data_IF_562503070401
#
_entry.id   IF_562503070401
#
_cell.length_a   1.000
_cell.length_b   1.000
_cell.length_c   1.000
_cell.angle_alpha   90.00
_cell.angle_beta   90.00
_cell.angle_gamma   90.00
#
_symmetry.space_group_name_H-M   'P 1'
#
loop_
_entity.id
_entity.type
_entity.pdbx_description
1 polymer ?
#
# COMPACT_ATOMS: atom_id res chain seq x y z
N UNK A 1 25.11 -29.30 17.24
CA UNK A 1 26.89 -28.57 16.59
C UNK A 1 26.42 -27.55 15.08
N UNK A 2 26.42 -26.16 15.67
CA UNK A 2 26.31 -24.59 15.02
C UNK A 2 27.35 -23.84 15.29
N UNK A 3 28.27 -22.92 14.14
CA UNK A 3 29.02 -22.01 14.05
C UNK A 3 28.02 -21.01 13.57
N UNK A 4 27.58 -20.32 13.67
CA UNK A 4 27.43 -19.07 12.86
C UNK A 4 28.50 -18.05 13.67
N UNK A 5 29.35 -17.28 12.66
CA UNK A 5 30.07 -15.75 13.37
C UNK A 5 29.55 -14.61 13.57
N UNK A 6 29.19 -13.61 14.34
CA UNK A 6 29.12 -12.68 14.43
C UNK A 6 29.97 -11.70 15.44
N UNK A 7 30.19 -10.54 15.49
CA UNK A 7 30.64 -9.60 16.16
C UNK A 7 32.29 -9.27 15.88
N UNK A 8 33.13 -8.53 16.61
CA UNK A 8 32.68 -6.99 16.93
C UNK A 8 33.87 -5.65 16.90
N UNK A 9 33.63 -4.45 16.83
CA UNK A 9 34.51 -3.53 16.90
C UNK A 9 35.50 -3.49 18.58
N UNK A 10 36.97 -2.81 18.53
CA UNK A 10 37.07 -2.52 19.30
C UNK A 10 38.32 -1.31 19.13
N UNK A 11 38.03 -0.21 19.95
CA UNK A 11 39.02 0.51 20.26
C UNK A 11 40.11 0.93 20.33
N UNK A 12 41.50 1.61 20.12
CA UNK A 12 42.65 1.84 20.76
C UNK A 12 42.83 3.54 20.77
N UNK A 13 43.56 4.01 22.39
CA UNK A 13 43.58 4.95 22.89
C UNK A 13 45.36 5.11 23.00
N UNK A 14 45.96 6.15 22.83
CA UNK A 14 47.72 6.89 22.80
C UNK A 14 47.91 8.11 23.65
N UNK A 15 48.44 7.79 24.59
CA UNK A 15 48.93 8.83 25.88
C UNK A 15 49.36 9.66 25.40
N UNK A 16 49.76 10.99 26.24
CA UNK A 16 50.91 12.03 26.68
C UNK A 16 51.00 13.31 27.26
N UNK A 17 50.17 13.53 28.67
CA UNK A 17 51.77 13.85 29.90
C UNK A 17 52.45 15.32 28.89
N UNK A 18 52.23 16.07 30.12
CA UNK A 18 52.28 16.55 31.81
C UNK A 18 52.00 18.43 32.08
N UNK A 19 51.97 18.58 33.35
CA UNK A 19 52.86 19.78 34.16
C UNK A 19 52.08 20.70 34.29
N UNK A 20 52.29 21.31 35.79
CA UNK A 20 51.64 22.41 36.44
C UNK A 20 51.57 23.86 36.01
N UNK A 21 51.34 25.11 36.72
CA UNK A 21 51.03 25.51 38.12
C UNK A 21 50.40 26.81 38.36
N UNK A 22 49.65 27.06 39.38
CA UNK A 22 49.37 28.26 39.40
C UNK A 22 48.20 28.94 39.60
N UNK A 23 48.29 29.75 40.62
CA UNK A 23 46.56 30.64 41.41
C UNK A 23 46.59 32.18 41.52
N UNK A 24 45.27 32.98 41.47
CA UNK A 24 44.72 33.83 42.07
C UNK A 24 43.86 34.73 41.20
N UNK A 25 42.63 35.55 41.11
CA UNK A 25 41.65 36.29 41.16
C UNK A 25 41.40 37.40 40.34
N UNK A 26 40.93 37.64 39.46
CA UNK A 26 40.61 38.42 38.83
C UNK A 26 39.17 38.69 37.89
N UNK A 27 38.05 39.76 38.53
CA UNK A 27 36.29 40.01 37.78
C UNK A 27 36.74 40.45 36.38
N UNK A 28 35.80 39.90 35.50
CA UNK A 28 35.10 40.89 35.30
C UNK A 28 34.52 40.16 33.61
N UNK A 29 33.36 40.41 32.97
CA UNK A 29 32.42 40.34 32.18
C UNK A 29 32.45 40.21 30.94
N UNK A 30 31.60 39.79 30.31
CA UNK A 30 31.09 40.06 28.67
C UNK A 30 31.37 38.24 27.84
N UNK A 31 30.50 37.95 27.30
CA UNK A 31 29.90 37.37 25.99
C UNK A 31 30.29 37.31 25.13
N UNK A 32 30.76 36.19 24.77
CA UNK A 32 30.09 35.37 23.49
C UNK A 32 30.51 34.32 23.03
N UNK A 33 29.75 33.52 23.31
CA UNK A 33 29.83 32.38 22.31
C UNK A 33 29.29 31.47 21.12
N UNK A 34 30.48 31.92 19.82
CA UNK A 34 30.59 31.68 18.71
C UNK A 34 31.00 30.25 18.55
N UNK A 35 30.49 29.16 18.87
CA UNK A 35 31.22 28.10 18.42
C UNK A 35 31.28 27.76 16.77
N UNK A 36 32.84 28.05 16.59
CA UNK A 36 33.66 27.72 15.51
C UNK A 36 33.57 25.74 15.66
N UNK A 37 32.93 25.61 14.45
CA UNK A 37 33.25 24.16 13.41
C UNK A 37 35.08 24.09 13.35
N UNK A 38 36.04 23.28 13.51
CA UNK A 38 36.67 22.39 12.13
C UNK A 38 37.62 21.30 12.88
N UNK A 39 37.18 20.19 12.01
CA UNK A 39 38.34 19.31 12.19
C UNK A 39 38.67 19.00 10.69
N UNK A 40 39.87 18.48 10.77
CA UNK A 40 40.97 18.62 9.54
C UNK A 40 40.70 17.86 8.44
N UNK A 41 41.68 18.34 6.91
CA UNK A 41 41.65 18.05 6.22
C UNK A 41 42.33 16.42 5.87
N UNK A 42 41.68 15.86 4.51
CA UNK A 42 42.31 14.08 3.71
C UNK A 42 42.40 14.66 2.48
N UNK A 43 43.89 14.15 1.93
CA UNK A 43 43.66 14.47 0.38
C UNK A 43 43.01 13.77 -0.67
N UNK A 44 42.38 14.63 -1.27
CA UNK A 44 41.86 14.05 -2.47
C UNK A 44 41.32 14.64 -3.68
N UNK A 45 42.25 14.78 -4.67
CA UNK A 45 42.39 15.66 -5.70
C UNK A 45 41.06 15.53 -6.19
N UNK A 46 40.26 16.91 -6.24
CA UNK A 46 39.06 17.24 -7.04
C UNK A 46 39.25 18.15 -8.51
N UNK A 47 38.83 18.20 -8.94
CA UNK A 47 38.55 19.08 -10.27
C UNK A 47 38.36 20.49 -9.54
N UNK A 48 39.19 21.50 -10.02
CA UNK A 48 38.91 22.71 -9.68
C UNK A 48 37.58 22.99 -10.49
N UNK A 49 36.54 23.28 -9.77
CA UNK A 49 35.45 23.81 -9.68
C UNK A 49 36.29 25.38 -9.70
N UNK A 50 35.84 26.33 -10.74
CA UNK A 50 35.72 27.75 -10.86
C UNK A 50 35.02 28.30 -9.82
N UNK A 51 35.24 28.55 -9.02
CA UNK A 51 34.62 29.54 -8.05
C UNK A 51 33.90 30.80 -8.42
N UNK A 52 32.85 30.44 -8.95
CA UNK A 52 31.96 31.39 -9.17
C UNK A 52 32.36 32.90 -8.66
N UNK A 53 32.86 33.91 -9.35
CA UNK A 53 32.78 35.17 -8.34
C UNK A 53 32.10 35.25 -7.50
N UNK A 54 32.35 35.75 -6.37
CA UNK A 54 31.52 36.18 -5.30
C UNK A 54 30.80 36.83 -5.67
N UNK A 55 29.39 37.15 -6.15
CA UNK A 55 28.56 37.85 -6.58
C UNK A 55 28.90 39.75 -5.69
N UNK A 56 29.99 40.47 -6.37
CA UNK A 56 30.59 41.61 -5.74
C UNK A 56 29.52 42.72 -5.92
N UNK A 57 27.99 42.45 -4.63
CA UNK A 57 27.45 43.52 -4.28
C UNK A 57 27.51 44.70 -4.52
N UNK A 58 28.71 45.38 -4.73
CA UNK A 58 29.15 46.63 -5.15
C UNK A 58 29.48 47.39 -6.35
N UNK A 59 29.76 45.82 -7.02
CA UNK A 59 29.97 45.99 -8.54
C UNK A 59 29.31 46.15 -9.18
N UNK A 60 28.40 45.43 -8.89
CA UNK A 60 26.68 45.40 -9.45
C UNK A 60 25.81 46.74 -9.48
N UNK A 61 26.19 47.56 -8.59
CA UNK A 61 25.80 48.66 -7.89
C UNK A 61 26.37 49.78 -8.82
N UNK A 62 27.75 49.63 -8.56
CA UNK A 62 28.41 50.44 -9.65
C UNK A 62 28.34 50.86 -10.93
N UNK A 63 27.73 49.88 -11.22
CA UNK A 63 28.11 48.88 -12.88
C UNK A 63 26.42 49.92 -13.60
N UNK A 64 25.26 50.02 -12.43
CA UNK A 64 23.81 50.69 -12.56
C UNK A 64 23.80 51.88 -11.93
N UNK A 65 24.16 53.02 -11.78
CA UNK A 65 24.02 54.08 -10.52
C UNK A 65 22.33 54.54 -10.78
N UNK A 66 21.66 54.23 -12.11
CA UNK A 66 20.41 54.50 -12.49
C UNK A 66 19.43 53.85 -11.57
N UNK A 67 19.26 52.75 -11.11
CA UNK A 67 19.05 51.74 -9.89
C UNK A 67 18.94 52.41 -8.76
N UNK A 68 20.17 52.92 -8.15
CA UNK A 68 20.30 53.39 -6.89
C UNK A 68 19.55 55.11 -6.94
N UNK A 69 18.99 55.36 -8.08
CA UNK A 69 18.25 56.50 -8.35
C UNK A 69 16.91 56.26 -8.36
N UNK A 70 16.49 55.12 -8.85
CA UNK A 70 15.17 54.83 -8.70
C UNK A 70 14.74 54.26 -7.83
N UNK A 71 15.91 53.20 -6.83
CA UNK A 71 15.52 52.56 -5.38
C UNK A 71 15.39 53.70 -4.27
N UNK A 72 16.38 54.79 -4.84
CA UNK A 72 16.55 56.15 -3.42
C UNK A 72 15.26 56.74 -3.79
N UNK A 73 14.53 56.94 -5.03
CA UNK A 73 13.54 57.79 -5.01
C UNK A 73 11.89 57.06 -4.46
N UNK A 74 12.31 55.85 -4.85
CA UNK A 74 10.90 55.21 -4.73
C UNK A 74 10.58 54.72 -2.88
N UNK A 75 11.77 55.17 -2.49
CA UNK A 75 11.59 55.25 -0.96
C UNK A 75 10.93 56.38 -0.18
N UNK A 76 9.78 56.75 -0.26
CA UNK A 76 8.93 58.15 0.13
C UNK A 76 7.33 57.67 1.24
N UNK A 77 7.08 56.65 0.75
CA UNK A 77 5.86 56.30 1.50
C UNK A 77 5.56 54.89 1.53
N UNK A 78 5.27 54.14 2.56
CA UNK A 78 4.45 53.02 2.18
C UNK A 78 3.09 53.11 1.74
N UNK A 79 2.70 54.22 2.08
CA UNK A 79 1.57 54.52 0.98
C UNK A 79 1.77 54.54 -0.63
N UNK A 80 2.56 55.19 -0.86
CA UNK A 80 2.99 55.03 -2.74
C UNK A 80 3.51 53.55 -2.77
N UNK A 81 4.08 52.57 -2.29
CA UNK A 81 4.22 51.11 -2.35
C UNK A 81 2.98 50.23 -2.60
N UNK A 82 2.32 50.50 -1.06
CA UNK A 82 0.80 49.86 -1.54
C UNK A 82 -0.13 50.19 -2.32
N UNK A 83 -0.04 51.69 -2.95
CA UNK A 83 -1.14 51.86 -3.98
C UNK A 83 -0.49 51.42 -5.15
N UNK A 84 1.02 51.26 -5.03
CA UNK A 84 1.76 50.71 -6.51
C UNK A 84 1.44 49.67 -6.44
N UNK A 85 1.63 48.72 -5.47
CA UNK A 85 0.98 47.02 -5.56
C UNK A 85 -0.88 47.25 -5.40
N UNK A 86 -1.69 47.84 -5.17
CA UNK A 86 -3.03 47.68 -5.23
C UNK A 86 -3.41 48.05 -6.99
N UNK A 87 -2.29 49.41 -7.16
CA UNK A 87 -2.95 49.62 -9.05
C UNK A 87 -1.98 48.34 -9.79
N UNK A 88 -1.22 47.56 -9.38
CA UNK A 88 0.18 46.73 -9.88
C UNK A 88 -0.23 45.56 -10.71
N UNK A 89 -1.55 45.19 -10.29
CA UNK A 89 -1.99 43.92 -10.70
C UNK A 89 -1.77 43.12 -9.43
N UNK A 90 -2.14 41.71 -10.03
CA UNK A 90 -1.63 40.11 -9.13
C UNK A 90 -0.50 40.06 -8.63
N UNK A 91 -0.14 40.55 -7.47
CA UNK A 91 1.25 40.09 -7.25
C UNK A 91 1.51 38.89 -6.56
N UNK A 92 0.48 38.31 -6.66
CA UNK A 92 1.07 36.21 -6.65
C UNK A 92 1.44 36.30 -8.16
N UNK A 93 1.51 37.10 -9.36
CA UNK A 93 2.70 36.40 -10.03
C UNK A 93 3.88 37.08 -10.40
N UNK A 94 4.39 37.69 -9.52
CA UNK A 94 5.44 37.54 -8.88
C UNK A 94 6.21 36.78 -8.19
N UNK A 95 5.53 36.53 -7.32
CA UNK A 95 6.17 35.10 -6.79
C UNK A 95 5.72 33.54 -7.66
N UNK A 96 5.77 33.33 -8.61
CA UNK A 96 5.22 32.35 -9.47
C UNK A 96 5.97 32.69 -10.88
N UNK A 97 7.31 31.62 -10.88
CA UNK A 97 7.41 32.06 -12.17
C UNK A 97 6.88 31.78 -13.33
N UNK A 98 7.10 33.22 -14.18
CA UNK A 98 6.24 32.87 -15.68
C UNK A 98 6.07 31.60 -15.88
N UNK A 99 4.41 31.12 -16.43
CA UNK A 99 4.03 29.72 -16.89
C UNK A 99 4.36 29.63 -18.43
N UNK A 100 5.48 29.03 -18.34
CA UNK A 100 5.78 28.66 -20.26
C UNK A 100 4.86 27.52 -20.61
N UNK A 101 4.39 27.40 -21.66
CA UNK A 101 3.43 26.38 -22.01
C UNK A 101 4.14 24.93 -22.34
N UNK A 102 5.68 24.58 -21.27
CA UNK A 102 5.86 23.53 -21.09
C UNK A 102 5.96 23.11 -19.74
N UNK A 103 5.67 23.66 -18.72
CA UNK A 103 5.10 23.96 -17.58
C UNK A 103 3.85 23.42 -17.37
N UNK A 104 3.11 24.51 -17.99
CA UNK A 104 1.45 24.06 -18.63
C UNK A 104 1.35 22.63 -18.98
N UNK A 105 2.30 22.21 -20.06
CA UNK A 105 1.61 21.01 -20.71
C UNK A 105 2.48 19.68 -19.61
N UNK A 106 3.19 20.25 -18.75
CA UNK A 106 3.73 19.32 -17.64
C UNK A 106 2.55 19.06 -16.67
N UNK A 107 1.75 19.87 -16.20
CA UNK A 107 0.78 19.91 -15.34
C UNK A 107 -0.14 19.37 -15.74
N UNK A 108 -0.96 19.25 -17.01
CA UNK A 108 -1.73 18.93 -17.67
C UNK A 108 -1.72 16.81 -17.67
N UNK A 109 -0.11 17.07 -18.13
CA UNK A 109 0.34 15.85 -18.40
C UNK A 109 0.25 14.89 -17.13
N UNK A 110 0.93 15.97 -15.82
CA UNK A 110 0.53 14.92 -14.55
C UNK A 110 -0.35 14.78 -13.76
N UNK A 111 -1.34 15.68 -13.73
CA UNK A 111 -3.07 15.79 -13.33
C UNK A 111 -4.30 15.20 -13.76
N UNK A 112 -3.81 14.69 -15.22
CA UNK A 112 -4.75 14.52 -16.02
C UNK A 112 -4.57 13.05 -16.57
N UNK A 113 -3.25 12.82 -17.63
CA UNK A 113 -3.07 11.99 -17.90
C UNK A 113 -2.43 10.64 -17.27
N UNK A 114 -1.53 11.13 -15.92
CA UNK A 114 -1.14 9.93 -14.98
C UNK A 114 -2.26 9.21 -14.55
N UNK A 115 -3.28 9.84 -14.06
CA UNK A 115 -4.54 9.41 -13.53
C UNK A 115 -5.24 8.17 -14.34
N UNK A 116 -5.56 8.94 -15.50
CA UNK A 116 -6.04 8.03 -16.98
C UNK A 116 -5.20 7.08 -16.84
N UNK A 117 -4.01 6.96 -17.20
CA UNK A 117 -3.32 5.80 -17.64
C UNK A 117 -2.73 4.97 -16.34
N UNK A 118 -3.06 5.12 -15.15
CA UNK A 118 -3.04 4.33 -13.55
C UNK A 118 -4.39 3.58 -14.29
N UNK A 119 -5.82 4.37 -13.88
CA UNK A 119 -6.88 3.38 -14.18
C UNK A 119 -6.52 2.45 -14.68
N UNK A 120 -6.25 2.58 -16.08
CA UNK A 120 -6.22 1.41 -17.07
C UNK A 120 -5.69 0.73 -17.00
N UNK A 121 -4.45 0.92 -16.19
CA UNK A 121 -3.57 -0.78 -15.57
C UNK A 121 -4.14 -1.17 -14.76
N UNK A 122 -5.12 -0.58 -13.58
CA UNK A 122 -5.95 -0.91 -12.38
C UNK A 122 -6.88 -1.72 -12.66
N UNK A 123 -7.73 -1.25 -13.88
CA UNK A 123 -8.51 -2.03 -14.56
C UNK A 123 -7.95 -3.63 -15.29
N UNK A 124 -6.96 -3.41 -16.30
CA UNK A 124 -6.15 -4.68 -16.44
C UNK A 124 -5.85 -5.30 -15.32
N UNK A 125 -5.01 -5.00 -14.12
CA UNK A 125 -5.10 -5.36 -13.03
C UNK A 125 -6.06 -6.54 -11.88
N UNK A 126 -7.01 -5.90 -12.26
CA UNK A 126 -8.39 -6.10 -11.35
C UNK A 126 -9.03 -7.14 -12.29
N UNK A 127 -8.54 -7.69 -14.10
CA UNK A 127 -9.00 -8.87 -14.61
C UNK A 127 -8.43 -9.47 -14.42
N UNK A 128 -6.47 -9.61 -14.11
CA UNK A 128 -6.10 -10.55 -13.61
C UNK A 128 -6.20 -11.16 -12.57
N UNK A 129 -6.53 -10.06 -11.33
CA UNK A 129 -7.09 -10.63 -10.16
C UNK A 129 -8.42 -11.42 -10.13
N UNK A 130 -9.37 -10.96 -11.26
CA UNK A 130 -10.52 -11.87 -10.99
C UNK A 130 -10.54 -13.23 -11.88
N UNK A 131 -9.58 -13.31 -12.61
CA UNK A 131 -8.97 -14.60 -13.39
C UNK A 131 -8.37 -15.46 -12.64
N UNK A 132 -7.45 -15.06 -11.31
CA UNK A 132 -6.52 -15.87 -10.71
C UNK A 132 -7.95 -16.18 -9.77
N UNK A 133 -8.70 -15.53 -8.99
CA UNK A 133 -9.69 -15.96 -8.22
C UNK A 133 -10.85 -17.01 -8.95
N UNK A 134 -11.53 -16.97 -10.38
CA UNK A 134 -12.16 -17.77 -10.52
C UNK A 134 -11.48 -18.89 -10.91
N UNK A 135 -10.38 -18.64 -11.32
CA UNK A 135 -9.04 -19.78 -11.62
C UNK A 135 -9.29 -20.91 -10.38
N UNK A 136 -9.25 -20.33 -8.54
CA UNK A 136 -9.10 -20.90 -7.76
C UNK A 136 -10.54 -21.60 -7.22
N UNK A 137 -11.49 -21.18 -7.82
CA UNK A 137 -13.20 -21.29 -7.66
C UNK A 137 -13.81 -22.67 -8.45
N UNK A 138 -13.04 -22.46 -9.68
CA UNK A 138 -13.61 -23.15 -10.66
C UNK A 138 -12.46 -24.41 -11.09
N UNK A 139 -11.35 -24.11 -11.68
CA UNK A 139 -10.66 -24.68 -12.15
C UNK A 139 -9.90 -26.00 -11.41
N UNK A 140 -9.31 -25.34 -9.96
CA UNK A 140 -8.48 -25.93 -8.85
C UNK A 140 -9.29 -27.02 -8.39
N UNK A 141 -10.69 -27.24 -8.15
CA UNK A 141 -11.35 -28.09 -7.62
C UNK A 141 -12.09 -29.14 -8.79
N UNK A 142 -12.13 -28.89 -10.20
CA UNK A 142 -11.85 -29.55 -11.10
C UNK A 142 -10.80 -30.56 -11.34
N UNK A 143 -9.48 -29.80 -11.33
CA UNK A 143 -8.35 -30.58 -11.24
C UNK A 143 -8.08 -31.70 -10.56
N UNK A 144 -8.87 -31.39 -9.09
CA UNK A 144 -8.88 -32.09 -7.82
C UNK A 144 -9.50 -33.38 -7.79
N UNK A 145 -10.63 -32.91 -8.12
CA UNK A 145 -12.05 -34.10 -8.91
C UNK A 145 -11.21 -35.20 -9.91
N UNK A 146 -10.66 -34.39 -10.57
CA UNK A 146 -9.92 -35.79 -12.24
C UNK A 146 -8.96 -36.22 -11.61
N UNK A 147 -7.82 -35.80 -10.61
CA UNK A 147 -7.04 -36.21 -10.00
C UNK A 147 -7.41 -37.41 -8.78
N UNK A 148 -8.55 -37.26 -8.23
CA UNK A 148 -9.31 -38.49 -7.48
C UNK A 148 -10.24 -39.53 -8.32
N UNK A 149 -10.39 -38.91 -9.20
CA UNK A 149 -11.14 -39.70 -10.14
C UNK A 149 -10.49 -40.74 -10.82
N UNK A 150 -9.10 -40.49 -11.37
CA UNK A 150 -7.87 -41.18 -11.94
C UNK A 150 -7.44 -41.88 -10.73
N UNK A 151 -7.24 -41.54 -9.50
CA UNK A 151 -6.80 -42.87 -8.30
C UNK A 151 -7.78 -43.50 -8.18
N UNK A 152 -9.31 -43.13 -8.14
CA UNK A 152 -10.20 -44.10 -7.82
C UNK A 152 -10.35 -45.31 -9.06
N UNK A 153 -10.26 -44.25 -10.83
CA UNK A 153 -10.60 -45.79 -11.31
C UNK A 153 -9.46 -46.50 -12.00
N UNK A 154 -8.64 -46.26 -11.51
CA UNK A 154 -6.85 -47.01 -12.01
C UNK A 154 -6.17 -47.85 -10.49
N UNK A 155 -6.19 -47.49 -9.70
CA UNK A 155 -6.33 -48.26 -8.57
C UNK A 155 -4.70 -47.87 -8.27
N UNK A 156 -3.72 -47.24 -9.14
CA UNK A 156 -2.43 -46.95 -9.64
C UNK A 156 -2.00 -45.75 -8.75
N UNK A 157 -1.38 -46.23 -7.15
CA UNK A 157 -0.85 -45.18 -6.46
C UNK A 157 0.26 -44.63 -7.37
N UNK A 158 0.23 -43.61 -8.36
CA UNK A 158 0.95 -42.94 -8.73
C UNK A 158 1.13 -41.64 -8.31
N UNK A 159 2.96 -41.28 -7.73
CA UNK A 159 3.29 -40.58 -6.89
C UNK A 159 2.40 -38.88 -7.29
N UNK A 160 1.85 -38.06 -6.65
CA UNK A 160 1.21 -36.83 -6.56
C UNK A 160 2.34 -36.21 -7.31
N UNK A 161 2.12 -35.25 -8.54
CA UNK A 161 3.14 -34.34 -9.04
C UNK A 161 3.10 -33.00 -8.05
N UNK A 162 4.05 -32.31 -8.54
CA UNK A 162 4.11 -31.26 -8.03
C UNK A 162 3.16 -29.95 -7.66
N UNK A 163 2.67 -30.08 -8.66
CA UNK A 163 1.28 -29.44 -9.23
C UNK A 163 0.43 -29.75 -8.82
N UNK A 164 0.04 -31.16 -8.81
CA UNK A 164 -0.85 -32.15 -7.83
C UNK A 164 -0.90 -31.54 -6.78
N UNK A 165 -0.11 -31.73 -5.97
CA UNK A 165 0.45 -31.53 -4.55
C UNK A 165 0.15 -29.97 -4.29
N UNK A 166 0.57 -28.83 -4.54
CA UNK A 166 0.71 -27.97 -4.51
C UNK A 166 -1.15 -27.12 -4.91
N UNK A 167 -2.29 -27.71 -5.91
CA UNK A 167 -3.27 -27.53 -5.69
C UNK A 167 -4.37 -28.01 -4.53
N UNK A 168 -3.89 -29.46 -4.00
CA UNK A 168 -4.37 -30.00 -2.88
C UNK A 168 -3.80 -29.39 -2.00
N UNK A 169 -2.98 -28.27 -1.62
CA UNK A 169 -2.69 -27.47 -0.12
C UNK A 169 -3.32 -26.28 -0.45
N UNK A 170 -3.38 -25.81 -1.71
CA UNK A 170 -4.43 -24.46 -1.38
C UNK A 170 -6.15 -24.69 -1.02
N UNK A 171 -6.66 -26.05 -1.68
CA UNK A 171 -7.33 -26.59 -1.49
C UNK A 171 -7.49 -27.05 0.70
N UNK A 172 -6.82 -27.53 0.87
CA UNK A 172 -7.19 -27.58 2.41
C UNK A 172 -6.64 -26.39 3.03
N UNK A 173 -6.02 -25.19 2.84
CA UNK A 173 -6.10 -24.03 3.23
C UNK A 173 -7.35 -23.58 3.25
N UNK A 174 -8.01 -23.05 1.90
CA UNK A 174 -9.39 -22.77 1.41
C UNK A 174 -10.89 -23.35 2.43
N UNK A 175 -10.24 -24.89 1.82
CA UNK A 175 -11.47 -25.93 3.26
C UNK A 175 -11.34 -24.98 4.71
N UNK A 176 -10.12 -25.68 5.36
CA UNK A 176 -9.74 -25.08 6.52
C UNK A 176 -10.19 -23.60 6.80
N UNK A 177 -9.84 -22.27 6.15
CA UNK A 177 -10.44 -21.10 6.37
C UNK A 177 -12.16 -20.92 6.16
N UNK A 178 -12.73 -21.43 5.28
CA UNK A 178 -14.26 -21.41 5.15
C UNK A 178 -14.98 -22.03 6.12
N UNK A 179 -14.21 -22.94 6.69
CA UNK A 179 -14.78 -23.89 8.05
C UNK A 179 -15.04 -23.03 9.24
N UNK A 180 -13.77 -22.20 9.34
CA UNK A 180 -13.55 -21.42 10.54
C UNK A 180 -14.00 -20.37 10.64
N UNK A 181 -14.54 -19.99 9.70
CA UNK A 181 -15.47 -18.61 9.44
C UNK A 181 -16.95 -19.05 9.50
N UNK A 182 -16.97 -20.45 8.40
CA UNK A 182 -18.47 -20.79 9.32
C UNK A 182 -18.81 -21.13 10.80
N UNK A 183 -17.75 -21.23 11.92
CA UNK A 183 -17.78 -21.55 13.05
C UNK A 183 -17.58 -20.45 13.49
N UNK A 184 -17.63 -19.69 13.26
CA UNK A 184 -17.55 -18.13 13.74
C UNK A 184 -19.31 -17.49 13.04
N UNK A 185 -19.82 -17.16 14.51
CA UNK A 185 -20.92 -15.72 14.62
C UNK A 185 -20.77 -14.70 13.85
N UNK A 186 -20.87 -14.06 13.15
CA UNK A 186 -20.95 -13.52 12.17
C UNK A 186 -21.71 -12.03 12.79
N UNK A 187 -23.09 -12.10 13.38
CA UNK A 187 -23.88 -11.70 14.46
C UNK A 187 -22.70 -11.02 15.44
N UNK A 188 -22.00 -12.18 16.49
CA UNK A 188 -21.75 -11.65 17.19
C UNK A 188 -20.14 -10.54 17.23
N UNK A 189 -19.62 -10.70 15.60
CA UNK A 189 -18.63 -9.68 15.15
C UNK A 189 -19.32 -8.30 14.78
N UNK A 190 -20.38 -8.37 14.59
CA UNK A 190 -21.17 -7.27 13.97
C UNK A 190 -22.39 -6.36 15.36
N UNK A 191 -22.64 -7.15 16.01
CA UNK A 191 -22.60 -6.93 17.37
C UNK A 191 -21.78 -6.17 17.90
N UNK A 192 -20.37 -6.82 18.59
CA UNK A 192 -19.28 -6.01 18.64
C UNK A 192 -18.76 -4.60 18.42
N UNK A 193 -18.90 -4.77 16.72
CA UNK A 193 -18.67 -3.56 15.78
C UNK A 193 -19.68 -2.49 16.08
N UNK A 194 -20.83 -2.42 16.06
CA UNK A 194 -21.84 -1.70 15.55
C UNK A 194 -21.82 -0.99 17.24
N UNK A 195 -21.56 -1.60 18.36
CA UNK A 195 -21.94 -1.39 19.37
C UNK A 195 -20.41 -0.24 20.11
N UNK A 196 -19.70 0.38 18.98
CA UNK A 196 -18.65 1.09 19.20
C UNK A 196 -19.22 2.61 18.94
N UNK A 197 -18.69 3.89 19.34
CA UNK A 197 -18.97 4.57 18.44
C UNK A 197 -18.03 4.83 17.09
N UNK A 198 -18.94 5.97 16.79
CA UNK A 198 -18.44 6.09 14.89
C UNK A 198 -16.78 6.76 14.58
N UNK A 199 -16.41 7.34 16.01
CA UNK A 199 -15.02 7.97 16.17
C UNK A 199 -13.78 6.28 16.50
N UNK A 200 -14.45 5.33 17.08
CA UNK A 200 -13.94 4.07 17.47
C UNK A 200 -13.54 3.15 16.51
N UNK A 201 -14.76 3.47 15.25
CA UNK A 201 -14.93 2.21 14.40
C UNK A 201 -13.67 2.65 12.97
N UNK A 202 -13.84 3.72 13.23
CA UNK A 202 -12.82 4.34 11.84
C UNK A 202 -11.24 3.80 12.34
N UNK A 203 -11.03 3.73 13.76
CA UNK A 203 -9.23 3.76 13.69
C UNK A 203 -9.40 2.11 13.84
N UNK A 204 -10.53 1.37 13.99
CA UNK A 204 -10.81 0.12 14.06
C UNK A 204 -10.23 -0.01 12.84
N UNK A 205 -11.45 0.35 11.21
CA UNK A 205 -11.22 0.03 10.08
C UNK A 205 -9.01 -0.09 9.29
N UNK A 206 -8.87 1.32 9.76
CA UNK A 206 -7.72 1.59 9.37
C UNK A 206 -6.32 0.66 10.32
N UNK A 207 -7.11 0.37 11.14
CA UNK A 207 -5.94 -0.58 12.02
C UNK A 207 -6.29 -1.89 10.88
N UNK A 208 -7.18 -2.51 10.70
CA UNK A 208 -7.41 -3.91 9.93
C UNK A 208 -6.82 -3.41 8.20
N UNK A 209 -6.49 -2.48 8.27
CA UNK A 209 -6.09 -2.12 6.76
C UNK A 209 -4.45 -2.39 6.73
N UNK A 210 -4.51 -1.44 7.74
CA UNK A 210 -3.08 -1.82 8.19
C UNK A 210 -2.63 -3.49 7.82
N UNK A 211 -3.23 -4.40 8.82
CA UNK A 211 -2.63 -5.74 9.17
C UNK A 211 -3.40 -6.37 7.67
N UNK A 212 -4.18 -6.54 6.92
CA UNK A 212 -4.45 -6.34 5.49
C UNK A 212 -3.53 -6.16 4.74
N UNK A 213 -2.57 -5.15 4.60
CA UNK A 213 -1.81 -4.83 3.67
C UNK A 213 -0.51 -5.54 4.22
N UNK A 214 -0.24 -5.96 5.65
CA UNK A 214 0.83 -7.03 6.16
C UNK A 214 0.80 -8.28 5.71
N UNK A 215 -0.48 -8.58 6.00
CA UNK A 215 -0.69 -9.79 5.62
C UNK A 215 -0.63 -10.62 4.32
N UNK A 216 -0.61 -9.51 3.50
CA UNK A 216 -0.59 -9.46 1.64
C UNK A 216 0.88 -10.26 1.59
N UNK A 217 1.77 -9.51 2.42
CA UNK A 217 2.86 -9.55 1.71
C UNK A 217 3.60 -10.89 2.80
N UNK A 218 2.65 -11.38 3.74
CA UNK A 218 3.42 -12.16 4.66
C UNK A 218 2.89 -13.40 3.77
N UNK A 219 1.76 -13.66 2.96
CA UNK A 219 0.59 -14.48 2.24
C UNK A 219 1.69 -15.09 1.36
N UNK A 220 2.29 -14.26 0.32
CA UNK A 220 3.02 -14.07 -0.51
C UNK A 220 4.25 -15.04 -0.18
N UNK A 221 4.94 -14.75 0.96
CA UNK A 221 5.65 -15.77 1.47
C UNK A 221 5.88 -17.08 2.10
N UNK A 222 4.35 -17.03 2.71
CA UNK A 222 4.07 -18.67 3.06
C UNK A 222 3.84 -19.38 2.30
N UNK A 223 2.89 -18.88 0.82
CA UNK A 223 2.92 -19.30 -0.31
C UNK A 223 3.85 -20.26 -1.13
N UNK A 224 4.86 -19.36 -1.01
CA UNK A 224 6.16 -19.55 -1.77
C UNK A 224 7.04 -20.73 -1.30
N UNK A 225 6.88 -21.00 -0.04
CA UNK A 225 7.42 -21.65 0.87
C UNK A 225 6.67 -22.69 0.63
N UNK A 226 5.11 -23.07 0.57
CA UNK A 226 4.42 -23.85 0.64
C UNK A 226 4.79 -24.78 -0.64
N UNK A 227 4.71 -23.94 -1.36
CA UNK A 227 5.12 -24.41 -2.69
C UNK A 227 6.19 -25.21 -2.99
N UNK A 228 6.94 -24.67 -2.56
CA UNK A 228 8.35 -24.99 -2.46
C UNK A 228 8.77 -26.41 -1.50
N UNK A 229 7.83 -26.42 -0.52
CA UNK A 229 8.21 -28.14 0.14
C UNK A 229 7.05 -28.67 -0.58
N UNK A 230 6.15 -28.29 -1.46
CA UNK A 230 5.52 -29.51 -2.24
C UNK A 230 6.12 -29.87 -3.50
N UNK A 231 6.99 -28.98 -4.25
CA UNK A 231 7.76 -29.78 -4.97
C UNK A 231 9.35 -30.64 -4.55
N UNK A 232 9.80 -30.13 -3.50
CA UNK A 232 10.61 -30.86 -2.82
C UNK A 232 9.72 -32.49 -2.30
N UNK A 233 9.08 -32.37 -1.96
CA UNK A 233 8.23 -33.80 -1.46
C UNK A 233 8.01 -34.45 -2.53
N UNK A 234 7.56 -33.62 -3.84
CA UNK A 234 7.11 -34.52 -5.64
C UNK A 234 8.83 -35.20 -5.92
N UNK A 235 9.97 -34.37 -5.68
CA UNK A 235 10.91 -34.96 -6.09
C UNK A 235 11.98 -35.94 -5.45
N UNK A 236 11.61 -35.75 -3.91
CA UNK A 236 12.20 -36.97 -2.84
C UNK A 236 12.32 -38.16 -3.10
N UNK A 237 13.71 -38.54 -2.89
CA UNK A 237 13.60 -39.95 -2.96
C UNK A 237 13.47 -40.95 -2.07
N UNK A 238 12.89 -41.88 -1.86
CA UNK A 238 11.79 -42.79 -1.21
C UNK A 238 12.62 -42.67 0.34
N UNK A 239 13.75 -42.98 0.86
CA UNK A 239 14.56 -42.94 2.21
C UNK A 239 14.27 -41.39 3.02
N UNK A 240 14.26 -40.20 2.56
CA UNK A 240 14.13 -38.88 3.15
C UNK A 240 12.39 -38.72 2.97
N UNK A 241 11.71 -39.56 2.16
CA UNK A 241 10.32 -38.70 2.64
C UNK A 241 9.85 -38.85 3.48
N UNK A 242 9.93 -39.05 4.63
CA UNK A 242 9.53 -38.74 5.74
C UNK A 242 9.88 -37.57 6.24
N UNK A 243 10.80 -37.25 5.97
CA UNK A 243 11.54 -35.32 6.86
C UNK A 243 10.89 -34.60 5.62
N UNK A 244 10.77 -34.89 4.23
CA UNK A 244 9.91 -33.89 3.03
C UNK A 244 8.25 -33.87 3.95
N UNK A 245 7.83 -34.32 4.19
CA UNK A 245 6.60 -34.83 4.63
C UNK A 245 6.10 -34.10 5.92
N UNK A 246 7.34 -34.40 6.68
CA UNK A 246 7.10 -33.34 8.42
C UNK A 246 6.96 -32.09 7.77
N UNK A 247 8.18 -31.18 7.23
CA UNK A 247 8.23 -29.79 6.27
C UNK A 247 7.12 -29.21 5.68
N UNK A 248 6.44 -30.18 4.87
CA UNK A 248 5.81 -29.94 4.19
C UNK A 248 4.22 -29.69 5.46
N UNK A 249 4.31 -30.55 5.69
CA UNK A 249 2.79 -30.61 6.94
C UNK A 249 3.12 -29.42 8.05
N UNK A 250 4.46 -29.31 8.35
CA UNK A 250 4.77 -27.48 9.26
C UNK A 250 4.50 -26.53 8.51
N UNK A 251 4.89 -26.50 7.30
CA UNK A 251 4.80 -24.95 6.44
C UNK A 251 3.26 -24.81 5.94
N UNK A 252 2.49 -26.45 5.42
CA UNK A 252 1.20 -26.20 5.50
C UNK A 252 0.51 -25.65 7.05
N UNK A 253 0.92 -25.90 7.83
CA UNK A 253 -0.38 -25.29 9.43
C UNK A 253 0.13 -23.89 9.26
N UNK A 254 1.20 -23.24 8.96
CA UNK A 254 1.91 -21.85 9.16
C UNK A 254 0.80 -21.26 8.21
N UNK A 255 0.86 -22.35 7.30
CA UNK A 255 -0.16 -21.14 5.86
C UNK A 255 -1.61 -21.18 6.31
N UNK A 256 -2.25 -22.66 6.71
CA UNK A 256 -3.07 -22.74 7.20
C UNK A 256 -3.68 -21.47 8.79
N UNK A 257 -2.86 -21.73 9.51
CA UNK A 257 -3.13 -20.42 10.57
C UNK A 257 -3.00 -18.73 9.76
N UNK A 258 -1.80 -18.64 8.93
CA UNK A 258 -1.64 -17.63 8.49
C UNK A 258 -3.11 -16.84 7.34
N UNK A 259 -3.84 -17.68 6.72
CA UNK A 259 -4.50 -17.58 5.63
C UNK A 259 -6.04 -17.64 6.59
N UNK A 260 -5.92 -18.11 7.59
CA UNK A 260 -7.15 -18.21 8.63
C UNK A 260 -7.51 -16.59 9.25
N UNK A 261 -6.40 -16.39 9.72
CA UNK A 261 -5.97 -14.76 9.80
C UNK A 261 -6.12 -13.88 9.28
N UNK A 262 -5.69 -13.99 8.14
CA UNK A 262 -5.89 -13.01 6.91
C UNK A 262 -7.70 -12.94 6.83
N UNK A 263 -8.31 -14.38 6.11
CA UNK A 263 -9.88 -14.15 6.24
C UNK A 263 -10.51 -13.48 7.27
N UNK A 264 -9.96 -13.72 8.61
CA UNK A 264 -11.00 -13.07 9.46
C UNK A 264 -10.75 -11.94 9.83
N UNK A 265 -9.59 -11.03 9.20
CA UNK A 265 -9.64 -9.52 9.16
C UNK A 265 -10.14 -8.85 8.02
N UNK A 266 -10.03 -9.41 6.87
CA UNK A 266 -10.70 -9.01 5.53
C UNK A 266 -12.36 -9.32 5.82
N UNK A 267 -12.87 -10.33 6.51
CA UNK A 267 -13.97 -10.71 7.18
C UNK A 267 -14.85 -9.29 8.41
N UNK A 268 -13.64 -8.94 9.10
CA UNK A 268 -14.16 -8.08 10.27
C UNK A 268 -13.97 -6.69 9.58
N UNK A 269 -13.48 -6.38 8.17
CA UNK A 269 -13.39 -4.86 7.33
C UNK A 269 -14.64 -5.29 6.62
N UNK A 270 -15.47 -6.22 5.64
CA UNK A 270 -16.62 -6.24 5.52
C UNK A 270 -17.39 -5.91 6.60
N UNK A 271 -17.53 -6.55 7.48
CA UNK A 271 -18.71 -6.40 8.62
C UNK A 271 -18.43 -4.91 9.10
N UNK A 272 -17.13 -4.15 9.17
CA UNK A 272 -16.95 -2.52 9.23
C UNK A 272 -18.23 -2.17 8.24
N UNK A 273 -17.46 -2.05 7.11
CA UNK A 273 -18.15 -1.58 5.37
C UNK A 273 -19.60 -1.45 5.83
N UNK A 274 -20.03 -3.04 5.48
CA UNK A 274 -22.00 -2.83 5.65
C UNK A 274 -22.16 -2.37 7.10
N UNK A 275 -21.60 -1.87 8.53
CA UNK A 275 -22.25 -1.07 9.41
C UNK A 275 -22.20 0.14 8.51
N UNK A 276 -21.01 0.59 8.40
CA UNK A 276 -21.24 2.14 7.67
C UNK A 276 -21.87 2.31 6.53
N UNK A 277 -22.58 0.91 5.35
CA UNK A 277 -23.25 1.81 4.38
C UNK A 277 -24.59 1.54 5.01
N UNK A 278 -24.88 0.81 6.29
CA UNK A 278 -25.99 1.07 6.89
C UNK A 278 -26.40 1.72 7.42
N UNK A 279 -25.29 2.28 8.42
CA UNK A 279 -25.31 3.74 9.31
C UNK A 279 -25.73 4.98 8.44
N UNK A 280 -26.59 5.68 8.63
CA UNK A 280 -27.12 6.55 7.49
C UNK A 280 -26.09 8.02 7.95
N UNK A 281 -25.62 8.54 6.63
CA UNK A 281 -25.02 9.26 5.92
C UNK A 281 -23.79 9.69 6.30
N UNK A 282 -23.65 9.80 8.05
CA UNK A 282 -22.69 10.68 8.10
C UNK A 282 -21.22 9.46 8.99
N UNK A 283 -21.31 8.43 9.13
CA UNK A 283 -20.50 7.36 9.13
C UNK A 283 -19.82 7.03 8.30
N UNK A 284 -20.45 7.00 7.28
CA UNK A 284 -19.80 6.65 5.96
C UNK A 284 -18.43 7.33 5.43
N UNK A 285 -19.44 8.58 5.59
CA UNK A 285 -18.32 10.09 5.00
C UNK A 285 -17.59 10.40 6.16
N UNK A 286 -17.68 10.37 7.43
CA UNK A 286 -17.06 10.09 8.17
C UNK A 286 -15.35 8.90 7.76
N UNK A 287 -15.83 7.73 7.52
CA UNK A 287 -14.82 6.74 7.50
C UNK A 287 -13.75 7.14 5.88
N UNK A 288 -14.74 7.56 5.07
CA UNK A 288 -14.14 7.55 3.68
C UNK A 288 -13.30 8.31 4.00
N UNK A 289 -13.78 9.67 4.37
CA UNK A 289 -12.47 11.19 4.55
C UNK A 289 -11.40 11.12 5.21
N UNK A 290 -11.58 10.11 6.76
CA UNK A 290 -10.68 9.64 7.40
C UNK A 290 -9.55 8.75 6.66
N UNK A 291 -9.55 7.40 5.91
CA UNK A 291 -9.08 6.79 5.10
C UNK A 291 -7.81 7.42 4.34
N UNK A 292 -8.97 8.30 3.42
CA UNK A 292 -8.51 9.08 2.78
C UNK A 292 -7.66 9.83 2.74
N UNK A 293 -7.61 10.44 4.27
CA UNK A 293 -6.39 11.51 4.27
C UNK A 293 -5.42 10.90 4.80
N UNK A 294 -5.73 9.71 5.64
CA UNK A 294 -4.27 8.60 5.92
C UNK A 294 -3.72 8.18 4.85
N UNK A 295 -4.10 7.48 3.70
CA UNK A 295 -3.43 7.88 2.72
C UNK A 295 -2.65 8.19 1.79
N UNK A 296 -3.53 9.85 1.59
CA UNK A 296 -2.86 10.95 0.81
C UNK A 296 -1.85 11.27 1.88
N UNK A 297 -1.61 11.48 3.26
CA UNK A 297 -0.80 11.86 3.85
C UNK A 297 0.54 10.52 3.99
N UNK A 298 0.27 9.35 4.10
CA UNK A 298 1.52 8.58 4.26
C UNK A 298 2.14 8.09 2.66
N UNK A 299 1.26 8.55 1.66
CA UNK A 299 2.31 7.92 -0.28
C UNK A 299 2.49 9.58 -0.87
N UNK A 300 1.72 10.40 -0.13
CA UNK A 300 2.28 11.38 -0.99
C UNK A 300 3.62 12.42 -0.87
N UNK A 301 3.88 12.32 0.61
CA UNK A 301 5.45 13.22 0.74
C UNK A 301 6.90 11.98 0.25
N UNK A 302 6.58 11.09 0.16
CA UNK A 302 7.33 9.64 -0.02
C UNK A 302 8.19 9.87 -1.30
N UNK A 303 9.62 9.88 -1.05
CA UNK A 303 10.30 9.51 -2.51
C UNK A 303 10.04 8.55 -2.89
N UNK A 304 9.67 7.99 -3.73
CA UNK A 304 9.69 6.63 -4.16
C UNK A 304 10.06 6.36 -5.38
N UNK A 305 10.87 5.45 -5.93
CA UNK A 305 11.78 4.68 -6.95
C UNK A 305 10.78 4.35 -8.25
N UNK A 306 10.97 3.97 -9.30
CA UNK A 306 9.96 3.33 -10.62
C UNK A 306 9.51 2.02 -10.31
N UNK A 307 10.48 1.56 -10.10
CA UNK A 307 9.92 0.16 -8.92
C UNK A 307 9.01 -0.16 -7.83
N UNK A 308 9.01 0.63 -6.74
CA UNK A 308 8.51 0.87 -5.68
C UNK A 308 6.79 1.74 -5.89
N UNK A 309 7.19 2.56 -6.74
CA UNK A 309 5.56 3.33 -7.34
C UNK A 309 4.70 1.79 -8.44
N UNK A 310 5.99 0.80 -9.24
CA UNK A 310 4.94 -0.26 -9.42
C UNK A 310 4.23 -1.54 -8.65
N UNK A 311 4.91 -1.74 -7.35
CA UNK A 311 4.43 -2.28 -6.20
C UNK A 311 3.58 -1.56 -5.30
N UNK A 312 3.42 -0.52 -5.29
CA UNK A 312 2.26 0.34 -5.12
C UNK A 312 0.87 -0.04 -5.79
N UNK A 313 0.93 0.28 -7.05
CA UNK A 313 0.03 0.25 -8.30
C UNK A 313 -0.60 -1.22 -8.23
N UNK A 314 0.44 -2.12 -7.86
CA UNK A 314 -0.15 -3.57 -7.23
C UNK A 314 -1.02 -4.02 -6.27
N UNK A 315 -0.79 -3.23 -5.25
CA UNK A 315 -1.18 -3.08 -3.90
C UNK A 315 -2.59 -2.58 -4.37
N UNK A 316 -2.66 -1.44 -4.73
CA UNK A 316 -4.14 -0.68 -5.44
C UNK A 316 -4.83 -1.25 -6.05
N UNK A 317 -4.48 -2.43 -7.18
CA UNK A 317 -4.98 -3.16 -7.76
C UNK A 317 -6.08 -4.30 -6.61
N UNK A 318 -5.11 -4.40 -5.56
CA UNK A 318 -5.93 -5.85 -4.66
C UNK A 318 -6.27 -5.08 -3.92
N UNK A 319 -6.08 -3.98 -3.37
CA UNK A 319 -6.95 -3.16 -2.63
C UNK A 319 -8.56 -2.74 -3.33
N UNK A 320 -8.49 -2.63 -4.15
CA UNK A 320 -9.65 -2.92 -5.40
C UNK A 320 -10.56 -4.00 -5.10
N UNK A 321 -9.89 -4.72 -5.45
CA UNK A 321 -10.54 -5.90 -5.41
C UNK A 321 -10.74 -6.51 -3.94
N UNK A 322 -10.35 -6.53 -3.36
CA UNK A 322 -10.96 -6.41 -1.62
C UNK A 322 -12.16 -5.90 -1.62
N UNK A 323 -12.22 -4.20 -2.03
CA UNK A 323 -13.28 -3.63 -1.79
C UNK A 323 -14.57 -3.94 -2.80
N UNK A 324 -14.03 -4.43 -3.91
CA UNK A 324 -14.94 -5.25 -4.49
C UNK A 324 -15.90 -6.34 -4.09
N UNK A 325 -15.14 -7.45 -3.36
CA UNK A 325 -15.46 -8.18 -2.41
C UNK A 325 -16.46 -8.20 -1.67
N UNK A 326 -15.21 -7.00 -0.66
CA UNK A 326 -16.55 -6.55 0.75
C UNK A 326 -18.11 -5.80 -0.06
N UNK A 327 -17.99 -5.41 -0.63
CA UNK A 327 -19.47 -4.58 -1.62
C UNK A 327 -20.17 -5.82 -2.41
N UNK A 328 -19.79 -7.02 -2.71
CA UNK A 328 -20.94 -8.31 -2.77
C UNK A 328 -20.89 -8.92 -2.12
N UNK A 329 -20.07 -9.06 -0.57
CA UNK A 329 -20.33 -9.96 0.56
C UNK A 329 -21.44 -9.23 1.08
N UNK A 330 -21.30 -7.76 1.52
CA UNK A 330 -22.93 -6.46 1.79
C UNK A 330 -23.92 -6.57 1.06
N UNK A 331 -23.84 -6.97 -0.63
CA UNK A 331 -25.00 -7.28 -1.53
C UNK A 331 -25.37 -8.54 -0.60
N UNK A 332 -24.60 -9.60 -0.96
CA UNK A 332 -25.14 -10.46 -0.49
C UNK A 332 -26.23 -11.25 1.08
N UNK A 333 -25.85 -10.23 1.99
CA UNK A 333 -26.42 -10.08 3.22
C UNK A 333 -27.39 -9.16 2.91
N UNK A 334 -27.77 -7.96 2.19
CA UNK A 334 -28.82 -7.39 2.21
C UNK A 334 -29.76 -8.00 1.17
N UNK A 335 -29.57 -9.14 0.25
CA UNK A 335 -30.43 -9.88 -0.54
C UNK A 335 -31.14 -10.98 0.43
N UNK A 336 -30.25 -11.07 1.31
CA UNK A 336 -31.07 -12.77 2.29
C UNK A 336 -31.76 -11.98 3.25
N UNK A 337 -31.65 -10.68 3.54
CA UNK A 337 -31.84 -10.08 5.16
C UNK A 337 -32.42 -8.90 5.21
N UNK A 338 -32.40 -8.31 3.73
CA UNK A 338 -33.06 -6.53 3.83
C UNK A 338 -35.09 -6.57 3.30
N UNK A 339 -35.84 -6.47 4.54
CA UNK A 339 -37.08 -6.50 3.61
C UNK A 339 -37.18 -4.57 2.99
N UNK A 340 -37.97 -4.31 1.74
CA UNK A 340 -38.17 -2.97 1.27
C UNK A 340 -37.41 -2.71 0.25
N UNK A 341 -37.50 -1.41 -0.10
CA UNK A 341 -36.50 -1.15 -1.32
C UNK A 341 -35.66 -0.44 -0.82
N UNK A 342 -34.43 -1.55 -0.36
CA UNK A 342 -33.04 -1.22 0.57
C UNK A 342 -32.05 -1.23 -0.91
N UNK A 343 -32.44 -1.62 -2.32
CA UNK A 343 -31.25 -1.65 -3.51
C UNK A 343 -30.69 -0.48 -3.55
N UNK A 344 -31.72 0.93 -3.89
CA UNK A 344 -31.26 2.32 -4.30
C UNK A 344 -30.61 2.89 -3.12
N UNK A 345 -30.29 2.45 -2.34
CA UNK A 345 -29.76 3.11 -0.80
C UNK A 345 -28.51 2.68 -1.07
N UNK A 346 -28.46 0.99 -1.33
CA UNK A 346 -27.18 0.45 -0.97
C UNK A 346 -26.42 0.65 -2.72
N UNK A 347 -26.90 0.96 -3.89
CA UNK A 347 -26.32 1.56 -4.78
C UNK A 347 -25.34 2.60 -4.82
N UNK A 348 -26.21 3.58 -3.92
CA UNK A 348 -25.54 4.80 -4.19
C UNK A 348 -24.83 4.45 -2.95
N UNK A 349 -24.60 4.08 -1.49
CA UNK A 349 -23.81 3.79 -1.13
C UNK A 349 -22.19 3.30 -1.26
N UNK A 350 -22.59 1.92 -1.92
CA UNK A 350 -21.57 1.64 -2.41
C UNK A 350 -20.94 2.26 -3.81
N UNK A 351 -21.70 2.73 -4.88
CA UNK A 351 -21.04 3.88 -5.75
C UNK A 351 -20.04 4.88 -4.86
N UNK A 352 -21.02 5.59 -3.83
CA UNK A 352 -19.51 6.38 -3.21
C UNK A 352 -18.54 5.89 -2.55
N UNK A 353 -18.23 5.01 -2.23
CA UNK A 353 -17.40 4.03 -1.54
C UNK A 353 -16.31 4.01 -2.63
N UNK A 354 -16.96 3.45 -3.50
CA UNK A 354 -15.94 2.96 -4.72
C UNK A 354 -14.91 4.14 -5.80
N UNK A 355 -16.47 4.98 -5.58
CA UNK A 355 -15.90 6.62 -6.40
C UNK A 355 -15.18 7.12 -5.50
N UNK A 356 -14.94 7.57 -4.46
CA UNK A 356 -14.04 7.90 -3.62
C UNK A 356 -13.02 6.83 -3.93
N UNK A 357 -12.68 5.96 -3.53
CA UNK A 357 -11.30 4.62 -3.71
C UNK A 357 -10.51 5.50 -5.22
N UNK A 358 -10.84 5.38 -6.45
CA UNK A 358 -10.96 5.99 -7.77
C UNK A 358 -10.45 7.24 -7.46
N UNK A 359 -10.91 8.24 -6.67
CA UNK A 359 -10.63 9.56 -6.90
C UNK A 359 -9.46 9.68 -5.87
N UNK A 360 -9.62 8.77 -4.49
CA UNK A 360 -7.98 8.77 -3.92
C UNK A 360 -6.97 8.43 -4.62
N UNK A 361 -7.30 7.55 -5.18
CA UNK A 361 -6.48 6.65 -6.03
C UNK A 361 -5.62 7.87 -7.35
N UNK A 362 -6.44 8.72 -7.75
CA UNK A 362 -6.35 9.45 -8.88
C UNK A 362 -5.31 10.74 -8.51
N UNK A 363 -5.55 11.05 -7.03
CA UNK A 363 -4.97 12.00 -6.48
C UNK A 363 -3.84 11.26 -6.02
N UNK A 364 -3.45 10.36 -5.43
CA UNK A 364 -2.13 9.75 -4.59
C UNK A 364 -1.60 9.73 -5.98
N UNK A 365 -1.67 9.01 -6.87
CA UNK A 365 -0.71 8.81 -8.04
C UNK A 365 -0.71 10.25 -8.84
N UNK A 366 -1.59 11.28 -9.26
CA UNK A 366 -1.22 12.26 -9.43
C UNK A 366 -0.17 13.30 -8.48
N UNK A 367 -0.16 13.17 -7.35
CA UNK A 367 0.90 13.56 -6.85
C UNK A 367 2.11 13.06 -6.63
N UNK A 368 2.12 11.75 -6.41
CA UNK A 368 3.34 10.82 -5.98
C UNK A 368 4.23 10.93 -7.64
N UNK A 369 3.49 10.86 -8.97
CA UNK A 369 4.23 11.29 -10.19
C UNK A 369 4.73 12.89 -9.74
N UNK A 370 3.66 14.01 -9.50
CA UNK A 370 4.34 14.99 -9.33
C UNK A 370 5.85 15.21 -8.93
N UNK A 371 5.76 14.83 -7.48
CA UNK A 371 6.95 14.91 -6.73
C UNK A 371 8.02 14.11 -6.86
N UNK A 372 7.90 13.01 -7.17
CA UNK A 372 8.75 12.13 -8.26
C UNK A 372 9.51 12.46 -9.58
N UNK A 373 9.03 13.23 -10.37
CA UNK A 373 9.30 13.55 -11.98
C UNK A 373 8.78 12.76 -12.46
N UNK A 374 8.14 11.26 -12.02
CA UNK A 374 7.26 10.24 -13.04
C UNK A 374 6.52 10.66 -14.18
N UNK A 375 7.25 10.41 -15.77
CA UNK A 375 6.45 10.76 -16.40
C UNK A 375 5.25 9.36 -16.69
N UNK A 376 4.14 10.13 -17.43
CA UNK A 376 2.78 9.28 -17.44
C UNK A 376 3.36 7.86 -18.35
N UNK A 377 4.59 8.29 -19.15
CA UNK A 377 5.09 6.47 -19.75
C UNK A 377 5.18 5.44 -19.10
N UNK A 378 5.50 5.41 -17.82
CA UNK A 378 5.53 4.50 -16.92
C UNK A 378 4.75 3.42 -16.31
N UNK A 379 3.36 4.20 -16.32
CA UNK A 379 2.41 3.20 -16.15
C UNK A 379 1.85 2.77 -17.58
N UNK A 380 2.44 3.03 -18.54
CA UNK A 380 2.13 2.07 -19.75
C UNK A 380 3.20 0.99 -19.88
N UNK A 381 4.33 1.10 -19.55
CA UNK A 381 5.35 0.19 -19.29
C UNK A 381 4.91 -0.59 -18.38
N UNK A 382 4.52 -0.30 -17.25
CA UNK A 382 3.62 -1.19 -15.66
C UNK A 382 2.75 -2.40 -16.78
N UNK A 383 1.61 -1.03 -17.33
CA UNK A 383 1.08 -2.26 -18.17
C UNK A 383 1.72 -3.36 -18.57
N UNK A 384 2.41 -3.15 -19.70
CA UNK A 384 3.13 -3.90 -20.39
C UNK A 384 4.30 -4.73 -19.91
N UNK A 385 4.32 -5.03 -18.89
CA UNK A 385 5.18 -5.43 -18.10
C UNK A 385 3.83 -6.72 -17.75
N UNK A 386 2.79 -6.24 -17.02
CA UNK A 386 1.57 -6.70 -16.33
C UNK A 386 0.96 -7.78 -17.45
N UNK A 387 1.20 -7.12 -18.63
CA UNK A 387 0.21 -7.89 -19.73
C UNK A 387 1.56 -9.63 -20.14
N UNK A 388 2.88 -8.86 -20.42
CA UNK A 388 4.13 -10.02 -20.63
C UNK A 388 3.84 -10.90 -19.57
N UNK A 389 3.43 -10.91 -18.07
CA UNK A 389 3.55 -11.60 -16.78
C UNK A 389 2.36 -12.64 -17.89
N UNK A 390 1.23 -11.97 -17.75
CA UNK A 390 -0.49 -12.70 -18.17
C UNK A 390 0.01 -13.97 -19.14
N UNK A 391 0.57 -13.50 -20.43
CA UNK A 391 1.19 -13.99 -21.75
C UNK A 391 2.06 -15.20 -21.42
N UNK A 392 2.96 -15.27 -20.10
CA UNK A 392 4.01 -16.46 -19.97
C UNK A 392 5.13 -15.80 -20.76
N UNK A 393 5.08 -14.71 -21.36
CA UNK A 393 6.57 -14.48 -22.41
C UNK A 393 7.57 -13.76 -21.56
N UNK A 394 7.21 -13.64 -20.34
CA UNK A 394 8.72 -12.53 -19.41
C UNK A 394 9.60 -13.54 -19.67
N UNK A 395 11.22 -12.95 -19.94
CA UNK A 395 12.08 -13.74 -19.91
C UNK A 395 12.47 -13.58 -18.26
N UNK A 396 13.18 -14.83 -17.51
CA UNK A 396 13.55 -14.77 -16.14
C UNK A 396 14.06 -13.77 -16.18
N UNK A 397 13.92 -12.70 -14.76
CA UNK A 397 14.94 -11.88 -14.01
C UNK A 397 14.46 -10.57 -13.91
N UNK A 398 13.83 -9.43 -14.76
CA UNK A 398 14.14 -8.27 -14.75
C UNK A 398 12.41 -7.46 -14.43
N UNK A 399 11.99 -7.93 -13.61
CA UNK A 399 10.60 -6.87 -13.09
C UNK A 399 9.50 -7.25 -12.11
N UNK A 400 9.11 -6.52 -11.15
CA UNK A 400 8.12 -6.68 -9.87
C UNK A 400 6.60 -7.30 -10.65
N UNK A 401 6.32 -8.71 -9.84
CA UNK A 401 5.06 -9.40 -10.35
C UNK A 401 3.99 -9.17 -9.21
N UNK A 402 2.32 -8.83 -10.21
CA UNK A 402 0.98 -9.19 -9.28
C UNK A 402 1.01 -10.35 -8.87
N UNK A 403 1.40 -10.30 -7.82
CA UNK A 403 1.31 -11.79 -6.13
C UNK A 403 -0.22 -11.47 -6.05
N UNK A 404 -0.99 -11.53 -6.56
CA UNK A 404 -2.67 -11.51 -6.30
C UNK A 404 -2.74 -13.26 -5.79
N UNK A 405 -3.22 -13.09 -4.04
CA UNK A 405 -3.73 -14.72 -3.70
C UNK A 405 -4.82 -14.45 -3.07
N UNK A 406 -5.66 -15.47 -3.81
CA UNK A 406 -7.56 -15.25 -4.19
C UNK A 406 -7.98 -15.82 -2.76
N UNK A 407 -6.83 -16.60 -1.87
CA UNK A 407 -7.59 -17.72 -0.96
C UNK A 407 -8.84 -16.89 -0.02
N UNK A 408 -7.79 -15.61 0.81
CA UNK A 408 -8.56 -15.23 1.81
C UNK A 408 -9.79 -14.47 1.50
N UNK A 409 -9.51 -13.65 0.05
CA UNK A 409 -10.63 -13.09 0.26
C UNK A 409 -12.36 -14.04 -0.70
N UNK A 410 -11.45 -15.22 -1.19
CA UNK A 410 -12.76 -16.53 -1.45
C UNK A 410 -13.07 -17.20 -0.31
N UNK A 411 -12.40 -17.28 0.98
CA UNK A 411 -13.39 -17.56 2.37
C UNK A 411 -14.27 -16.74 2.71
N UNK A 412 -14.18 -15.44 2.48
CA UNK A 412 -15.00 -14.56 3.02
C UNK A 412 -16.34 -14.46 1.55
N UNK A 413 -16.16 -14.52 0.27
CA UNK A 413 -17.40 -14.78 -0.72
C UNK A 413 -18.10 -16.03 -0.48
N UNK A 414 -17.16 -16.96 -0.07
CA UNK A 414 -17.85 -18.48 -0.01
C UNK A 414 -18.93 -18.33 0.78
N UNK A 415 -18.35 -17.42 2.30
CA UNK A 415 -19.53 -17.65 3.65
C UNK A 415 -20.36 -16.37 3.24
N UNK A 416 -20.40 -16.18 2.29
CA UNK A 416 -21.49 -14.71 1.85
C UNK A 416 -22.77 -15.61 1.13
N UNK A 417 -21.86 -16.38 0.21
CA UNK A 417 -22.87 -17.31 -0.47
C UNK A 417 -23.85 -18.77 0.18
N UNK A 418 -22.74 -19.29 1.46
CA UNK A 418 -23.55 -20.49 1.51
C UNK A 418 -23.43 -20.63 2.87
N UNK A 419 -24.01 -19.29 3.82
CA UNK A 419 -24.73 -19.33 4.80
C UNK A 419 -26.18 -18.99 4.55
N UNK A 420 -27.09 -19.86 4.47
CA UNK A 420 -28.37 -19.81 4.41
C UNK A 420 -28.85 -19.74 5.87
N UNK A 421 -29.71 -18.28 6.27
CA UNK A 421 -30.67 -18.46 7.45
C UNK A 421 -30.80 -18.61 8.69
N UNK A 422 -29.09 -19.45 9.08
CA UNK A 422 -28.55 -19.74 10.40
C UNK A 422 -28.23 -18.81 11.26
N UNK A 423 -26.87 -18.22 10.58
CA UNK A 423 -26.03 -17.49 11.72
C UNK A 423 -26.24 -16.18 11.38
N UNK A 424 -27.47 -15.74 9.91
CA UNK A 424 -28.26 -14.46 10.01
C UNK A 424 -29.35 -14.50 10.60
N UNK A 425 -29.83 -15.73 10.79
CA UNK A 425 -31.19 -15.39 11.70
C UNK A 425 -31.68 -14.61 12.83
N UNK A 426 -30.57 -14.35 13.63
CA UNK A 426 -30.35 -13.57 14.55
C UNK A 426 -30.40 -11.95 14.34
N UNK A 427 -30.01 -12.02 12.80
CA UNK A 427 -30.22 -10.54 12.30
C UNK A 427 -31.26 -9.45 11.92
N UNK A 428 -32.39 -10.81 11.36
CA UNK A 428 -33.27 -10.41 10.99
C UNK A 428 -34.26 -10.17 12.50
N UNK A 429 -34.01 -10.44 13.71
CA UNK A 429 -34.74 -9.65 14.76
C UNK A 429 -34.48 -8.33 14.92
N UNK A 430 -33.32 -7.84 14.35
CA UNK A 430 -32.79 -6.80 14.55
C UNK A 430 -32.79 -5.14 13.39
N UNK A 431 -32.85 -5.81 12.59
CA UNK A 431 -33.16 -4.90 10.99
C UNK A 431 -34.75 -4.36 11.30
N UNK A 432 -35.18 -5.54 11.81
CA UNK A 432 -36.70 -5.11 11.92
C UNK A 432 -37.41 -4.20 12.93
N UNK A 433 -36.49 -3.72 13.74
CA UNK A 433 -36.35 -3.14 15.13
C UNK A 433 -35.55 -1.80 14.91
N UNK A 434 -35.36 -1.36 13.51
CA UNK A 434 -34.93 -0.11 13.36
C UNK A 434 -35.65 0.73 12.07
#
# INVERSE_FOLDING_TARGET
MSCISFAELRQRNVNGVSLCDGSVEGETNTRESSAAQCWPASNGSIPVLKKEESLDWKRVMAEHPDVLEEVTSAERSPWKYFMGEVYGGNSLQSTISVGNDKKRQRVYNTMFHVPLRCERLIVAGFFVCLDSFLSLLTIMPVRILMAMWRILNKRQFQRPDATELSDFSSFIVLSCGVTALQLTDVSLIYHIIRGQGTLKLYVVYNVLEIFDKLLQSLDEDVLQVVFNSAEGLANCPLESTAFGLMRFIIDQLIAIVTFTLHSFILLAQAITLSTCIIAHNNALLALLVSNNFAEIKSNVFKRVSKDNLQSLVYYDIIERFHITAFLLFVLAQNILEAEGSWFGSFLTNALLVYVSEIFIDATKHSFLAKFNEIKPIAYSEFLEDLCKQTLSIRPEGDGKNLNFIPLAPACVSFLAVHCPGGCFGSFSGLLSRT
#
